data_IF_747833921548
#
_entry.id   IF_747833921548
#
_cell.length_a   1.000
_cell.length_b   1.000
_cell.length_c   1.000
_cell.angle_alpha   90.00
_cell.angle_beta   90.00
_cell.angle_gamma   90.00
#
_symmetry.space_group_name_H-M   'P 1'
#
loop_
_entity.id
_entity.type
_entity.pdbx_description
1 polymer ?
#
# COMPACT_ATOMS: atom_id res chain seq x y z
N UNK A 1 12.28 -4.16 -7.26
CA UNK A 1 12.79 -4.51 -6.28
C UNK A 1 13.21 -5.41 -5.58
N UNK A 2 14.34 -6.22 -4.27
CA UNK A 2 14.57 -7.40 -4.02
C UNK A 2 13.35 -7.67 -2.88
N UNK A 3 12.70 -8.83 -2.34
CA UNK A 3 12.28 -9.68 -1.32
C UNK A 3 13.03 -9.18 -0.04
N UNK A 4 14.35 -8.92 0.23
CA UNK A 4 14.87 -8.66 1.37
C UNK A 4 14.29 -7.27 1.50
N UNK A 5 14.39 -6.34 0.50
CA UNK A 5 13.95 -4.80 1.16
C UNK A 5 12.71 -4.69 0.92
N UNK A 6 11.85 -5.29 0.43
CA UNK A 6 10.26 -5.37 0.90
C UNK A 6 10.06 -5.81 2.51
N UNK A 7 11.14 -6.99 3.00
CA UNK A 7 10.88 -6.98 4.24
C UNK A 7 10.78 -6.26 5.36
N UNK A 8 12.79 -6.22 4.96
CA UNK A 8 13.17 -5.08 6.12
C UNK A 8 11.87 -3.85 5.65
N UNK A 9 11.50 -3.05 4.61
CA UNK A 9 10.80 -1.84 4.54
C UNK A 9 9.44 -2.09 5.66
N UNK A 10 9.05 -3.32 5.30
CA UNK A 10 7.44 -3.75 6.14
C UNK A 10 8.12 -4.30 7.79
N UNK A 11 9.51 -4.33 8.38
CA UNK A 11 9.50 -4.35 9.71
C UNK A 11 9.83 -2.99 9.93
N UNK A 12 10.54 -1.88 9.14
CA UNK A 12 10.34 -0.79 9.72
C UNK A 12 8.93 -0.15 9.41
N UNK A 13 8.13 0.05 8.98
CA UNK A 13 6.37 0.53 8.63
C UNK A 13 5.80 -0.09 9.81
N UNK A 14 6.08 -1.65 10.21
CA UNK A 14 5.31 -2.16 11.38
C UNK A 14 5.86 -2.45 12.79
N UNK A 15 6.88 -1.36 12.93
CA UNK A 15 7.66 -1.25 13.99
C UNK A 15 6.89 -0.78 14.90
N UNK A 16 6.59 -1.18 16.46
CA UNK A 16 5.78 -0.47 17.67
C UNK A 16 6.27 0.76 17.63
N UNK A 17 5.71 1.94 18.19
CA UNK A 17 6.00 3.17 18.81
C UNK A 17 6.79 4.03 17.33
N UNK A 18 6.96 3.54 16.27
CA UNK A 18 7.74 4.25 15.50
C UNK A 18 6.78 5.54 14.80
N UNK A 19 7.40 6.79 14.81
CA UNK A 19 6.64 7.84 14.09
C UNK A 19 6.99 8.01 12.76
N UNK A 20 5.97 8.66 11.74
CA UNK A 20 5.74 9.01 10.41
C UNK A 20 7.34 9.56 9.71
N UNK A 21 8.14 10.46 10.87
CA UNK A 21 9.20 11.14 10.58
C UNK A 21 9.93 10.15 10.39
N UNK A 22 9.96 8.91 11.35
CA UNK A 22 11.31 7.91 11.89
C UNK A 22 11.06 6.61 10.62
N UNK A 23 10.05 6.57 9.85
CA UNK A 23 9.55 5.94 8.97
C UNK A 23 10.55 6.34 7.46
N UNK A 24 10.10 7.55 7.17
CA UNK A 24 10.75 8.54 6.48
C UNK A 24 12.35 8.33 6.21
N UNK A 25 12.91 8.20 7.69
CA UNK A 25 14.39 8.00 7.60
C UNK A 25 14.78 7.00 7.70
N UNK A 26 14.69 6.33 8.44
CA UNK A 26 14.77 4.42 8.32
C UNK A 26 14.66 3.98 6.97
N UNK A 27 13.46 3.99 5.80
CA UNK A 27 13.03 3.89 4.89
C UNK A 27 13.86 4.37 3.94
N UNK A 28 14.43 5.66 3.83
CA UNK A 28 15.20 6.15 3.21
C UNK A 28 16.97 6.02 3.27
N UNK A 29 17.43 5.53 4.30
CA UNK A 29 18.56 4.88 4.96
C UNK A 29 18.50 3.74 3.82
N UNK A 30 17.73 2.70 4.20
CA UNK A 30 17.77 1.16 3.71
C UNK A 30 17.46 1.58 2.16
N UNK A 31 17.37 2.16 1.36
CA UNK A 31 17.48 2.37 -0.28
C UNK A 31 17.92 3.28 -0.49
N UNK A 32 18.70 4.00 0.19
CA UNK A 32 19.81 5.60 -0.22
C UNK A 32 18.92 6.27 -1.43
N UNK A 33 17.44 6.30 -2.00
CA UNK A 33 16.66 6.58 -3.24
C UNK A 33 15.65 7.70 -2.24
N UNK A 34 14.86 8.51 -2.65
CA UNK A 34 13.77 9.66 -1.79
C UNK A 34 12.60 8.82 -2.68
N UNK A 35 12.93 8.80 -3.61
CA UNK A 35 11.12 8.48 -4.45
C UNK A 35 11.67 6.74 -4.26
N UNK A 36 12.45 5.91 -4.10
CA UNK A 36 12.00 4.62 -3.82
C UNK A 36 11.67 4.15 -2.63
N UNK A 37 12.30 4.91 -1.36
CA UNK A 37 11.52 5.62 -0.02
C UNK A 37 10.39 5.71 0.18
N UNK A 38 9.87 6.36 -1.16
CA UNK A 38 8.34 7.34 -0.88
C UNK A 38 7.04 6.24 -1.45
N UNK A 39 7.90 5.76 -2.37
CA UNK A 39 6.92 4.48 -3.41
C UNK A 39 6.84 3.48 -2.13
N UNK A 40 7.59 2.97 -1.41
CA UNK A 40 7.80 1.74 -0.75
C UNK A 40 6.62 2.19 0.81
N UNK A 41 6.91 3.40 1.35
CA UNK A 41 5.98 4.09 2.11
C UNK A 41 4.55 4.12 2.17
N UNK A 42 4.84 4.47 0.82
CA UNK A 42 3.44 4.51 -0.13
C UNK A 42 2.67 3.40 0.07
N UNK A 43 2.80 2.38 -0.83
CA UNK A 43 2.55 0.99 -1.46
C UNK A 43 2.50 -0.10 -0.64
N UNK A 44 3.67 -0.11 0.58
CA UNK A 44 3.22 -1.62 1.22
C UNK A 44 2.46 -1.31 2.22
N UNK A 45 2.21 0.06 2.89
CA UNK A 45 0.54 -0.22 3.76
C UNK A 45 -0.50 -0.30 2.48
N UNK A 46 -0.56 0.12 1.61
CA UNK A 46 -1.69 -0.27 0.91
C UNK A 46 -2.51 -1.38 0.03
N UNK A 47 -0.84 -2.50 0.03
CA UNK A 47 -1.30 -3.51 -0.49
C UNK A 47 -1.43 -4.30 0.96
N UNK A 48 -1.06 -4.29 2.00
CA UNK A 48 -1.42 -5.25 3.04
C UNK A 48 -2.42 -5.29 3.63
N UNK A 49 -3.19 -3.41 3.26
CA UNK A 49 -4.66 -2.86 3.72
C UNK A 49 -5.58 -3.73 2.64
N UNK A 50 -5.44 -4.07 1.87
CA UNK A 50 -6.16 -4.88 0.20
C UNK A 50 -6.06 -6.18 0.49
N UNK A 51 -4.89 -6.43 0.99
CA UNK A 51 -4.68 -8.23 1.24
C UNK A 51 -5.78 -8.55 2.61
N UNK A 52 -5.89 -7.62 3.80
CA UNK A 52 -6.38 -7.76 4.65
C UNK A 52 -8.39 -7.49 4.52
N UNK A 53 -8.37 -7.12 4.01
CA UNK A 53 -9.59 -6.34 3.28
C UNK A 53 -10.60 -7.63 2.23
N UNK A 54 -9.40 -7.88 1.71
CA UNK A 54 -9.73 -8.72 0.64
C UNK A 54 -10.11 -9.92 1.28
N UNK A 55 -9.45 -10.40 2.42
CA UNK A 55 -9.60 -11.97 3.10
C UNK A 55 -10.84 -11.90 4.03
N UNK A 56 -11.49 -10.59 3.86
CA UNK A 56 -12.84 -10.32 4.55
C UNK A 56 -14.02 -11.04 3.74
N UNK A 57 -13.84 -10.97 2.70
CA UNK A 57 -14.77 -11.62 1.82
C UNK A 57 -16.27 -11.27 1.21
N UNK A 58 -16.11 -9.49 1.95
CA UNK A 58 -17.32 -8.90 1.19
C UNK A 58 -16.79 -8.31 0.15
N UNK A 59 -16.30 -7.56 0.03
CA UNK A 59 -15.74 -6.68 -0.99
C UNK A 59 -15.26 -6.83 -2.39
N UNK A 60 -15.44 -5.66 -3.12
CA UNK A 60 -14.40 -6.22 -4.17
C UNK A 60 -13.18 -5.30 -4.71
N UNK A 61 -12.19 -5.45 -4.65
CA UNK A 61 -10.87 -4.74 -4.69
C UNK A 61 -10.42 -4.35 -6.27
N UNK A 62 -10.72 -3.35 -6.36
CA UNK A 62 -10.46 -2.31 -7.56
C UNK A 62 -9.20 -2.49 -8.01
N UNK A 63 -8.10 -3.03 -8.82
CA UNK A 63 -6.83 -3.45 -9.45
C UNK A 63 -6.11 -2.05 -10.04
N UNK A 64 -6.34 -0.61 -9.45
CA UNK A 64 -6.22 0.69 -10.47
C UNK A 64 -5.70 1.68 -9.13
N UNK A 65 -5.12 2.22 -8.96
CA UNK A 65 -4.78 3.54 -8.29
C UNK A 65 -4.58 4.81 -9.79
N UNK A 66 -4.34 5.67 -8.99
CA UNK A 66 -4.56 7.10 -9.02
C UNK A 66 -3.29 8.00 -8.57
N UNK A 67 -2.40 8.51 -10.06
CA UNK A 67 -1.01 9.42 -9.18
C UNK A 67 -1.64 10.93 -10.79
N UNK A 68 -0.72 11.90 -10.11
CA UNK A 68 -1.09 13.34 -10.87
C UNK A 68 0.34 13.39 -11.44
N UNK A 69 -0.38 13.90 -13.13
CA UNK A 69 0.89 13.91 -14.25
C UNK A 69 1.44 15.37 -13.87
N UNK A 70 2.12 15.88 -14.57
CA UNK A 70 2.78 16.96 -14.75
C UNK A 70 2.03 17.98 -14.62
N UNK A 71 0.69 18.09 -15.15
CA UNK A 71 -0.06 19.06 -15.36
C UNK A 71 -1.27 18.78 -14.28
N UNK A 72 -1.15 18.03 -13.34
CA UNK A 72 -2.00 18.33 -11.72
C UNK A 72 -3.68 17.42 -12.30
N UNK A 73 -3.18 15.97 -13.65
CA UNK A 73 -4.48 15.58 -13.97
C UNK A 73 -3.77 14.31 -12.90
N UNK A 74 -5.37 13.61 -12.87
CA UNK A 74 -5.63 12.81 -12.52
C UNK A 74 -5.41 11.41 -13.32
N UNK A 75 -4.33 10.43 -13.07
CA UNK A 75 -4.27 9.44 -14.36
C UNK A 75 -4.56 7.67 -13.44
N UNK A 76 -4.89 7.13 -13.84
CA UNK A 76 -6.08 6.09 -13.46
C UNK A 76 -4.64 4.78 -14.43
N UNK A 77 -4.11 3.89 -12.93
CA UNK A 77 -2.91 3.37 -13.75
C UNK A 77 -3.12 1.72 -13.17
N UNK A 78 -3.21 0.25 -13.21
CA UNK A 78 -3.03 -0.78 -13.22
C UNK A 78 -2.26 -0.89 -12.08
N UNK A 79 -2.21 -1.30 -11.09
CA UNK A 79 -1.50 -2.12 -10.25
C UNK A 79 0.15 -2.73 -10.81
N UNK A 80 -0.15 -3.48 -11.71
CA UNK A 80 0.97 -4.32 -12.40
C UNK A 80 1.93 -3.08 -12.45
N UNK A 81 1.75 -1.43 -12.88
CA UNK A 81 2.72 -0.69 -13.03
C UNK A 81 3.54 -0.28 -12.18
N UNK A 82 2.94 -1.15 -11.16
CA UNK A 82 4.32 -0.77 -9.67
C UNK A 82 5.03 -2.27 -9.50
N UNK A 83 6.14 -2.24 -9.47
CA UNK A 83 7.01 -3.30 -9.57
C UNK A 83 6.98 -3.89 -7.76
N UNK A 84 6.60 -2.72 -6.92
CA UNK A 84 6.80 -2.56 -5.21
C UNK A 84 5.63 -4.08 -5.33
N UNK A 85 3.95 -4.22 -5.69
CA UNK A 85 2.88 -4.06 -5.68
C UNK A 85 3.07 -6.16 -5.34
N UNK A 86 3.57 -6.61 -6.74
CA UNK A 86 4.17 -8.14 -6.62
C UNK A 86 4.57 -9.00 -5.00
N UNK A 87 5.22 -8.18 -4.92
CA UNK A 87 6.87 -8.30 -4.10
C UNK A 87 5.96 -8.44 -2.73
N UNK A 88 5.44 -6.99 -2.52
CA UNK A 88 4.57 -6.74 -1.01
C UNK A 88 3.34 -7.57 -1.03
N UNK A 89 2.88 -7.65 -1.91
CA UNK A 89 1.54 -8.92 -2.13
C UNK A 89 1.87 -10.42 -1.80
N UNK A 90 2.88 -10.88 -2.19
CA UNK A 90 3.65 -12.47 -1.94
C UNK A 90 3.90 -11.96 -0.24
N UNK A 91 4.53 -10.92 0.57
CA UNK A 91 5.18 -10.59 1.54
C UNK A 91 3.76 -10.90 2.48
N UNK A 92 2.77 -10.14 2.15
CA UNK A 92 1.89 -9.90 2.90
C UNK A 92 0.41 -10.91 2.72
N UNK A 93 0.39 -11.73 2.20
CA UNK A 93 0.41 -13.90 1.81
C UNK A 93 0.72 -14.17 2.74
N UNK A 94 2.41 -14.31 3.07
CA UNK A 94 2.79 -15.30 3.97
C UNK A 94 2.70 -14.31 5.45
N UNK A 95 2.82 -13.32 5.75
CA UNK A 95 2.65 -13.25 6.92
C UNK A 95 1.04 -12.75 7.33
N UNK A 96 0.08 -12.98 6.28
CA UNK A 96 -1.45 -13.14 6.63
C UNK A 96 -1.94 -14.35 6.67
N UNK A 97 -0.88 -15.27 6.21
CA UNK A 97 -0.85 -17.08 6.50
C UNK A 97 -2.06 -17.56 7.41
N UNK A 98 -3.40 -18.10 7.07
CA UNK A 98 -4.38 -18.44 8.09
C UNK A 98 -4.90 -17.22 9.25
N UNK A 99 -4.13 -16.78 10.10
CA UNK A 99 -4.10 -15.29 10.73
C UNK A 99 -3.46 -14.34 10.41
N UNK A 100 -3.48 -12.82 10.04
CA UNK A 100 -3.27 -11.91 10.51
C UNK A 100 -2.11 -12.14 11.80
N UNK A 101 -0.47 -11.84 11.46
CA UNK A 101 -0.36 -11.96 12.83
C UNK A 101 0.45 -10.29 13.06
N UNK A 102 0.58 -10.18 14.33
CA UNK A 102 0.98 -8.66 14.78
C UNK A 102 1.41 -7.21 14.15
N UNK A 103 2.54 -8.19 13.25
CA UNK A 103 3.41 -7.39 12.45
C UNK A 103 2.65 -6.93 10.86
N UNK A 104 1.91 -8.23 10.54
CA UNK A 104 0.74 -7.59 9.40
C UNK A 104 -0.04 -6.74 9.83
N UNK A 105 -0.78 -6.46 11.28
CA UNK A 105 -1.90 -6.03 11.36
C UNK A 105 -1.25 -4.66 11.43
N UNK A 106 -0.02 -4.17 12.10
CA UNK A 106 0.26 -2.73 12.02
C UNK A 106 0.97 -2.51 10.82
N UNK A 107 1.74 -3.06 9.78
CA UNK A 107 1.59 -2.69 8.47
C UNK A 107 0.10 -2.21 8.10
N UNK A 108 -0.50 -3.04 7.67
CA UNK A 108 -2.13 -3.02 6.88
C UNK A 108 -3.01 -1.96 7.63
N UNK A 109 -3.11 -1.63 9.04
CA UNK A 109 -3.68 -0.61 9.76
C UNK A 109 -3.17 0.74 9.59
N UNK A 110 -1.92 0.98 8.54
CA UNK A 110 -1.46 1.92 7.83
C UNK A 110 -2.06 2.75 6.83
N UNK A 111 -2.45 2.15 6.17
CA UNK A 111 -2.95 1.89 4.76
C UNK A 111 -4.66 2.77 4.72
N UNK A 112 -4.81 3.85 4.13
CA UNK A 112 -6.55 4.53 3.49
C UNK A 112 -7.43 3.57 3.28
N UNK A 113 -7.10 2.27 2.63
CA UNK A 113 -7.95 1.42 1.86
C UNK A 113 -8.27 0.46 3.30
N UNK A 114 -7.76 0.01 4.24
CA UNK A 114 -8.05 -0.66 5.72
C UNK A 114 -8.57 0.60 6.67
N UNK A 115 -8.55 2.04 6.97
CA UNK A 115 -9.01 2.91 7.18
C UNK A 115 -10.55 3.20 6.20
N UNK A 116 -10.46 3.00 4.97
CA UNK A 116 -11.87 3.94 4.86
C UNK A 116 -13.19 2.23 5.14
N UNK A 117 -12.62 0.87 5.41
CA UNK A 117 -13.64 -0.19 5.38
C UNK A 117 -13.71 -0.05 7.07
N UNK A 118 -13.05 0.71 8.00
CA UNK A 118 -13.23 0.43 8.95
C UNK A 118 -14.03 1.26 9.89
N UNK A 119 -14.08 2.71 8.89
CA UNK A 119 -15.18 3.59 8.98
C UNK A 119 -16.10 3.44 8.73
N UNK A 120 -16.34 2.85 7.15
CA UNK A 120 -17.64 2.35 6.67
C UNK A 120 -18.17 1.19 8.01
N UNK A 121 -17.71 0.54 8.12
CA UNK A 121 -18.10 -0.53 9.13
C UNK A 121 -18.44 0.09 10.71
N UNK A 122 -17.87 1.65 11.24
CA UNK A 122 -17.90 2.01 12.58
C UNK A 122 -19.05 2.73 12.13
N UNK A 123 -19.88 2.93 10.89
CA UNK A 123 -20.80 3.91 10.66
C UNK A 123 -22.33 3.08 10.24
N UNK A 124 -21.59 1.36 10.24
CA UNK A 124 -22.71 0.99 9.96
C UNK A 124 -23.54 0.23 8.83
N UNK A 125 -22.27 0.67 7.77
CA UNK A 125 -22.57 0.66 5.95
C UNK A 125 -22.51 -0.74 6.09
N UNK A 126 -23.29 -1.11 4.52
CA UNK A 126 -22.64 -2.79 4.20
C UNK A 126 -21.51 -2.50 3.43
N UNK A 127 -21.35 -3.90 4.12
CA UNK A 127 -20.16 -3.81 2.42
C UNK A 127 -19.89 -5.18 1.78
N UNK A 128 -20.91 -6.08 2.20
CA UNK A 128 -21.43 -6.94 0.78
C UNK A 128 -21.99 -6.18 -0.06
N UNK A 129 -20.76 -7.06 -1.02
CA UNK A 129 -21.04 -6.17 -2.89
C UNK A 129 -20.95 -4.60 -3.10
N UNK A 130 -19.80 -3.95 -2.12
CA UNK A 130 -19.82 -3.04 -1.68
C UNK A 130 -17.97 -3.20 -2.78
N UNK A 131 -17.60 -1.87 -3.50
CA UNK A 131 -16.37 -2.42 -4.40
C UNK A 131 -15.45 -0.71 -3.41
N UNK A 132 -14.17 -1.60 -3.23
CA UNK A 132 -13.25 -0.41 -2.95
C UNK A 132 -12.75 0.10 -3.96
N UNK A 133 -12.47 1.50 -4.12
CA UNK A 133 -11.58 1.92 -5.00
C UNK A 133 -9.98 2.27 -4.88
N UNK A 134 -8.96 1.64 -5.61
CA UNK A 134 -7.44 1.66 -5.12
C UNK A 134 -7.42 3.48 -4.37
N UNK A 135 -5.98 3.36 -3.71
CA UNK A 135 -5.47 4.83 -3.30
C UNK A 135 -5.01 5.77 -4.26
N UNK A 136 -5.59 6.70 -4.36
CA UNK A 136 -4.90 8.33 -4.92
C UNK A 136 -3.75 8.69 -4.23
N UNK A 137 -2.84 8.59 -5.12
CA UNK A 137 -1.23 9.15 -4.19
C UNK A 137 -0.67 10.38 -4.88
N UNK A 138 -0.95 11.36 -4.24
CA UNK A 138 -0.56 12.91 -4.23
C UNK A 138 1.01 13.12 -3.86
N UNK A 139 1.58 12.14 -3.48
CA UNK A 139 3.04 12.05 -3.42
C UNK A 139 3.87 11.06 -4.22
N UNK A 140 3.41 10.60 -5.32
CA UNK A 140 4.22 9.86 -6.21
C UNK A 140 3.72 10.72 -8.07
N UNK A 141 4.88 11.04 -8.46
CA UNK A 141 4.74 11.77 -9.97
C UNK A 141 4.31 10.50 -10.52
N UNK A 142 3.22 10.74 -11.67
CA UNK A 142 3.00 9.63 -12.68
C UNK A 142 3.81 9.28 -13.73
N UNK A 143 5.05 10.36 -13.53
CA UNK A 143 6.10 10.08 -14.88
C UNK A 143 7.10 8.70 -14.23
N UNK A 144 6.89 8.36 -12.76
CA UNK A 144 7.52 7.10 -12.28
C UNK A 144 7.03 6.23 -13.09
N UNK A 145 5.60 6.15 -13.43
CA UNK A 145 5.38 4.46 -13.88
C UNK A 145 4.33 5.19 -15.59
N UNK A 146 4.69 6.40 -16.04
CA UNK A 146 4.02 6.41 -17.91
C UNK A 146 5.68 6.63 -18.77
N UNK A 147 6.77 6.90 -17.92
CA UNK A 147 8.27 7.05 -18.85
C UNK A 147 8.57 5.90 -19.05
N UNK A 148 7.84 3.99 -19.41
CA UNK A 148 8.07 3.08 -19.69
C UNK A 148 7.03 2.84 -21.06
N UNK A 149 6.01 3.62 -21.31
CA UNK A 149 4.84 3.91 -22.49
C UNK A 149 5.57 4.67 -23.79
N UNK A 150 6.60 4.20 -24.19
CA UNK A 150 7.03 5.10 -25.26
C UNK A 150 7.40 4.16 -26.72
#
# INVERSE_FOLDING_TARGET
MSKATISAAVEIIGRDGITEEEIEDEVLALVGDPLVARRLIDWVPEVFGRVLVASMGRVTVVKEFEVQDERGEWRRLPFESEPIVAVAQQRARELGAQSPNDLFLKVALRSAVASAVADAIKEGHPLTGSSIGGPSFVTLPASVYLNGQG
#
